data_IF_226570747012
#
_entry.id   IF_226570747012
#
_cell.length_a   1.000
_cell.length_b   1.000
_cell.length_c   1.000
_cell.angle_alpha   90.00
_cell.angle_beta   90.00
_cell.angle_gamma   90.00
#
_symmetry.space_group_name_H-M   'P 1'
#
loop_
_entity.id
_entity.type
_entity.pdbx_description
1 polymer ?
#
# COMPACT_ATOMS: atom_id res chain seq x y z
N UNK A 1 -19.99 -13.24 -8.65
CA UNK A 1 -18.56 -13.18 -8.47
C UNK A 1 -18.26 -13.92 -10.31
N UNK A 2 -17.70 -13.33 -11.12
CA UNK A 2 -17.02 -13.50 -12.47
C UNK A 2 -16.57 -15.38 -11.93
N UNK A 3 -16.60 -15.67 -13.20
CA UNK A 3 -15.61 -17.00 -12.79
C UNK A 3 -13.79 -16.71 -12.90
N UNK A 4 -13.56 -15.77 -13.37
CA UNK A 4 -11.87 -15.44 -13.26
C UNK A 4 -11.61 -14.92 -12.22
N UNK A 5 -12.27 -13.94 -11.52
CA UNK A 5 -12.10 -13.70 -9.68
C UNK A 5 -12.14 -14.92 -9.33
N UNK A 6 -12.97 -15.87 -9.01
CA UNK A 6 -13.31 -16.87 -8.28
C UNK A 6 -11.24 -18.14 -9.07
N UNK A 7 -11.22 -17.55 -9.92
CA UNK A 7 -10.29 -18.50 -10.19
C UNK A 7 -8.90 -17.98 -9.27
N UNK A 8 -8.76 -16.66 -9.88
CA UNK A 8 -8.13 -15.49 -9.22
C UNK A 8 -7.38 -15.87 -7.32
N UNK A 9 -8.93 -15.63 -6.82
CA UNK A 9 -9.07 -15.79 -5.06
C UNK A 9 -8.61 -17.24 -4.85
N UNK A 10 -8.71 -18.29 -5.23
CA UNK A 10 -8.46 -19.65 -5.22
C UNK A 10 -7.05 -19.85 -5.46
N UNK A 11 -6.39 -19.02 -6.57
CA UNK A 11 -4.96 -19.58 -6.37
C UNK A 11 -3.64 -18.77 -5.82
N UNK A 12 -4.48 -17.46 -5.22
CA UNK A 12 -4.12 -16.63 -3.97
C UNK A 12 -4.19 -17.48 -2.65
N UNK A 13 -4.99 -17.89 -2.53
CA UNK A 13 -5.22 -18.95 -1.23
C UNK A 13 -4.23 -19.87 -0.90
N UNK A 14 -4.64 -20.82 -2.08
CA UNK A 14 -3.42 -21.98 -2.04
C UNK A 14 -2.02 -21.38 -2.05
N UNK A 15 -1.75 -20.52 -2.97
CA UNK A 15 -0.03 -19.77 -2.70
C UNK A 15 0.11 -19.35 -1.10
N UNK A 16 -0.93 -18.41 -0.12
CA UNK A 16 -0.76 -18.37 1.26
C UNK A 16 -0.61 -19.41 2.19
N UNK A 17 -1.46 -20.51 1.72
CA UNK A 17 -1.76 -21.80 2.68
C UNK A 17 -0.49 -22.75 2.54
N UNK A 18 0.83 -22.24 1.44
CA UNK A 18 1.79 -23.03 1.97
C UNK A 18 2.72 -22.31 2.81
N UNK A 19 3.15 -23.62 3.97
CA UNK A 19 4.11 -22.87 5.20
C UNK A 19 5.46 -22.26 4.81
N UNK A 20 6.14 -22.59 3.60
CA UNK A 20 6.52 -21.83 3.11
C UNK A 20 6.67 -20.23 2.47
N UNK A 21 5.50 -19.57 2.45
CA UNK A 21 4.76 -18.64 1.95
C UNK A 21 5.53 -17.66 2.53
N UNK A 22 5.47 -17.32 4.08
CA UNK A 22 6.42 -16.26 5.31
C UNK A 22 5.38 -15.37 5.19
N UNK A 23 5.73 -14.52 5.55
CA UNK A 23 4.13 -13.09 5.60
C UNK A 23 4.32 -12.30 5.18
N UNK A 24 5.10 -12.38 3.72
CA UNK A 24 4.79 -11.06 2.74
C UNK A 24 3.12 -11.92 1.76
N UNK A 25 2.76 -10.72 1.24
CA UNK A 25 1.66 -11.25 0.72
C UNK A 25 1.78 -10.86 -0.74
N UNK A 26 2.61 -9.71 -1.25
CA UNK A 26 2.73 -9.49 -2.44
C UNK A 26 3.15 -10.06 -3.64
N UNK A 27 4.42 -10.91 -2.99
CA UNK A 27 4.33 -12.10 -4.45
C UNK A 27 3.62 -12.67 -4.40
N UNK A 28 2.78 -13.50 -3.41
CA UNK A 28 2.23 -14.43 -3.81
C UNK A 28 0.50 -13.59 -4.69
N UNK A 29 0.47 -12.61 -4.26
CA UNK A 29 -0.89 -11.85 -5.09
C UNK A 29 -0.77 -11.84 -6.67
N UNK A 30 1.11 -11.30 -6.80
CA UNK A 30 1.33 -11.49 -8.15
C UNK A 30 1.33 -12.35 -8.92
N UNK A 31 1.96 -13.53 -8.31
CA UNK A 31 1.74 -14.90 -8.82
C UNK A 31 0.17 -15.30 -9.24
N UNK A 32 -0.44 -14.90 -8.56
CA UNK A 32 -1.95 -15.41 -8.74
C UNK A 32 -2.38 -14.87 -9.60
N UNK A 33 -2.33 -13.85 -9.93
CA UNK A 33 -2.47 -12.38 -11.04
C UNK A 33 -2.06 -12.96 -12.40
N UNK A 34 -0.14 -13.27 -12.44
CA UNK A 34 0.08 -13.85 -13.65
C UNK A 34 -0.83 -15.33 -14.47
N UNK A 35 -1.06 -15.83 -13.03
CA UNK A 35 -1.09 -17.38 -13.54
C UNK A 35 -2.88 -17.42 -14.41
N UNK A 36 -3.83 -16.15 -13.56
CA UNK A 36 -5.10 -16.29 -14.15
C UNK A 36 -5.89 -15.13 -14.89
N UNK A 37 -4.43 -14.44 -15.54
CA UNK A 37 -4.56 -13.52 -17.06
C UNK A 37 -5.98 -12.66 -16.36
N UNK A 38 -5.57 -12.30 -14.76
CA UNK A 38 -6.86 -11.52 -15.12
C UNK A 38 -6.51 -9.70 -15.64
N UNK A 39 -7.61 -9.21 -16.12
CA UNK A 39 -7.18 -8.19 -16.67
C UNK A 39 -7.10 -6.85 -15.67
N UNK A 40 -5.78 -5.95 -15.64
CA UNK A 40 -5.05 -5.15 -14.67
C UNK A 40 -4.85 -4.17 -15.11
N UNK A 41 -5.26 -2.72 -13.90
CA UNK A 41 -4.50 -1.31 -14.12
C UNK A 41 -4.53 -1.40 -13.03
N UNK A 42 -3.01 -0.44 -13.84
CA UNK A 42 -1.91 -0.17 -12.64
C UNK A 42 -2.09 1.38 -12.50
N UNK A 43 -1.96 1.51 -10.99
CA UNK A 43 -2.07 2.62 -10.87
C UNK A 43 -1.34 4.16 -10.95
N UNK A 44 -1.65 4.89 -11.18
CA UNK A 44 -0.54 6.34 -11.98
C UNK A 44 1.13 6.55 -10.55
N UNK A 45 2.10 6.59 -10.58
CA UNK A 45 2.37 6.54 -9.73
C UNK A 45 2.94 8.02 -9.23
N UNK A 46 2.61 8.87 -10.09
CA UNK A 46 2.26 10.18 -9.53
C UNK A 46 0.83 10.47 -8.33
N UNK A 47 0.08 10.21 -8.74
CA UNK A 47 -1.36 10.01 -7.88
C UNK A 47 -0.71 9.51 -6.84
N UNK A 48 0.10 7.70 -6.72
CA UNK A 48 0.10 7.00 -5.77
C UNK A 48 1.14 6.12 -5.50
N UNK A 49 2.30 7.49 -4.83
CA UNK A 49 3.40 7.09 -5.33
C UNK A 49 3.80 6.45 -3.73
N UNK A 50 5.18 5.81 -3.80
CA UNK A 50 5.46 5.18 -2.47
C UNK A 50 6.24 6.01 -1.98
N UNK A 51 6.49 5.79 -0.87
CA UNK A 51 6.95 6.29 0.97
C UNK A 51 8.32 6.73 0.24
N UNK A 52 8.84 5.93 -0.31
CA UNK A 52 10.70 6.50 -0.71
C UNK A 52 10.73 7.45 -1.88
N UNK A 53 9.79 6.94 -3.35
CA UNK A 53 9.70 8.42 -3.73
C UNK A 53 9.10 9.56 -3.24
N UNK A 54 8.06 9.66 -2.58
CA UNK A 54 7.40 10.81 -2.01
C UNK A 54 8.53 11.44 -0.87
N UNK A 55 9.17 10.56 -0.81
CA UNK A 55 10.33 11.47 0.52
C UNK A 55 11.15 12.49 -0.25
N UNK A 56 11.50 11.87 -1.48
CA UNK A 56 12.63 12.66 -2.41
C UNK A 56 11.66 13.63 -2.52
N UNK A 57 12.39 15.27 -2.29
CA UNK A 57 11.57 16.58 -2.42
C UNK A 57 11.97 16.75 -4.07
N UNK A 58 13.16 16.25 -4.78
CA UNK A 58 13.34 16.59 -6.49
C UNK A 58 12.21 15.81 -6.80
N UNK A 59 11.57 14.61 -6.60
CA UNK A 59 10.37 13.87 -7.18
C UNK A 59 9.28 14.84 -6.46
N UNK A 60 8.91 14.85 -5.44
CA UNK A 60 7.47 16.39 -5.18
C UNK A 60 7.59 17.27 -6.29
N UNK A 61 8.94 18.12 -6.15
CA UNK A 61 9.23 19.27 -6.82
C UNK A 61 8.76 19.13 -8.30
N UNK A 62 8.94 17.68 -8.97
CA UNK A 62 8.68 17.70 -10.50
C UNK A 62 6.55 16.90 -10.48
N UNK A 63 6.29 17.26 -9.44
CA UNK A 63 4.55 16.78 -9.76
C UNK A 63 4.04 17.64 -9.82
N UNK A 64 3.18 17.84 -10.73
CA UNK A 64 1.98 18.58 -11.22
C UNK A 64 1.24 18.84 -10.29
N UNK A 65 0.88 18.11 -9.50
CA UNK A 65 -0.60 18.26 -8.46
C UNK A 65 0.11 17.60 -7.33
N UNK A 66 -0.73 17.51 -6.29
CA UNK A 66 -0.52 16.42 -4.57
C UNK A 66 -1.14 15.48 -5.35
N UNK A 67 -0.45 14.22 -4.75
CA UNK A 67 -0.64 12.53 -4.77
C UNK A 67 -2.02 12.36 -4.26
N UNK A 68 -2.48 11.55 -4.33
CA UNK A 68 -4.28 10.86 -3.85
C UNK A 68 -3.95 10.26 -2.71
N UNK A 69 -2.99 9.30 -2.93
CA UNK A 69 -2.62 8.52 -1.23
C UNK A 69 -1.32 8.08 -1.31
N UNK A 70 -0.58 8.50 -0.20
CA UNK A 70 1.12 8.20 -0.58
C UNK A 70 0.85 6.75 0.33
N UNK A 71 1.42 5.95 -0.30
CA UNK A 71 2.15 4.46 0.65
C UNK A 71 3.50 4.71 1.44
N UNK A 72 3.31 5.09 2.75
CA UNK A 72 4.40 4.90 3.49
C UNK A 72 5.03 3.86 3.71
N UNK A 73 5.49 3.05 2.79
CA UNK A 73 6.67 1.92 3.01
C UNK A 73 7.92 2.46 2.84
N UNK A 74 9.06 1.58 3.18
CA UNK A 74 10.13 1.52 3.10
C UNK A 74 10.41 2.45 4.71
N UNK A 75 9.79 2.07 5.17
CA UNK A 75 10.07 2.44 7.06
C UNK A 75 9.36 2.08 8.13
N UNK A 76 10.06 0.77 9.10
CA UNK A 76 9.06 0.30 10.04
C UNK A 76 8.64 0.33 11.14
N UNK A 77 7.79 -0.09 11.71
CA UNK A 77 7.18 0.61 12.95
C UNK A 77 5.66 1.56 13.08
N UNK A 78 5.21 1.95 13.78
CA UNK A 78 4.00 2.28 13.90
C UNK A 78 4.10 4.24 13.91
N UNK A 79 5.00 4.44 15.24
CA UNK A 79 5.26 5.78 15.48
C UNK A 79 6.13 6.45 14.46
N UNK A 80 7.18 5.70 13.74
CA UNK A 80 7.86 6.26 12.53
C UNK A 80 7.09 6.83 11.52
N UNK A 81 6.06 5.85 11.19
CA UNK A 81 5.41 6.29 9.81
C UNK A 81 4.05 7.32 10.47
N UNK A 82 3.77 7.38 11.58
CA UNK A 82 3.12 8.12 12.31
C UNK A 82 3.86 9.50 12.16
N UNK A 83 5.18 9.56 12.65
CA UNK A 83 6.26 11.11 12.22
C UNK A 83 6.37 11.51 11.01
N UNK A 84 6.61 10.37 10.21
CA UNK A 84 6.67 10.73 8.70
C UNK A 84 5.58 11.47 7.91
N UNK A 85 4.36 10.97 8.52
CA UNK A 85 3.28 11.19 7.82
C UNK A 85 2.94 12.67 8.41
N UNK A 86 2.76 13.13 10.20
CA UNK A 86 2.96 14.41 10.64
C UNK A 86 3.74 15.34 10.04
N UNK A 87 5.07 15.06 9.79
CA UNK A 87 6.22 15.40 9.21
C UNK A 87 6.01 16.40 7.63
N UNK A 88 4.85 15.24 7.05
CA UNK A 88 4.67 15.81 5.84
C UNK A 88 3.07 16.64 5.67
N UNK A 89 2.39 17.06 6.81
CA UNK A 89 1.30 17.54 7.14
C UNK A 89 0.21 16.29 6.57
N UNK A 90 0.29 15.49 6.10
CA UNK A 90 -0.59 14.00 5.91
C UNK A 90 -1.07 13.66 6.99
N UNK A 91 -1.46 14.02 8.37
CA UNK A 91 -1.95 13.30 9.59
C UNK A 91 -2.82 14.17 10.13
N UNK A 92 -4.12 13.84 9.90
CA UNK A 92 -5.35 14.82 10.39
C UNK A 92 -5.98 14.89 11.39
N UNK A 93 -5.14 14.14 12.35
CA UNK A 93 -5.69 13.80 13.67
C UNK A 93 -5.37 14.71 14.44
N UNK A 94 -6.01 15.68 15.11
CA UNK A 94 -5.98 16.23 16.11
C UNK A 94 -5.39 14.98 17.03
N UNK A 95 -4.86 15.30 18.51
CA UNK A 95 -4.05 14.63 19.11
C UNK A 95 -4.94 14.79 20.35
N UNK A 96 -5.35 14.84 20.23
CA UNK A 96 -7.61 15.15 21.33
C UNK A 96 -8.14 13.68 20.91
N UNK A 97 -8.45 13.59 19.59
CA UNK A 97 -9.42 13.06 19.12
C UNK A 97 -8.97 11.18 19.48
N UNK A 98 -7.48 10.84 19.46
CA UNK A 98 -6.45 10.01 19.90
C UNK A 98 -6.70 9.67 21.33
N UNK A 99 -7.57 10.54 22.20
CA UNK A 99 -7.37 9.79 23.39
C UNK A 99 -8.57 9.50 23.79
N UNK A 100 -9.50 9.64 23.18
CA UNK A 100 -11.01 9.18 23.25
C UNK A 100 -11.11 7.66 22.73
N UNK A 101 -10.40 7.50 21.49
CA UNK A 101 -10.77 6.33 21.36
C UNK A 101 -10.08 4.98 21.94
N UNK A 102 -9.44 5.43 22.89
CA UNK A 102 -8.64 4.73 23.94
C UNK A 102 -8.84 4.24 25.52
N UNK A 103 -9.96 4.97 25.87
CA UNK A 103 -10.81 4.49 27.20
C UNK A 103 -12.22 3.80 26.39
#
# INVERSE_FOLDING_TARGET
>A
QSPGARAFLRAWERSLASPAAGAKNQPHFNQALRETNLPLRVLPCEKFPNGYRYASDAWRAAQRRPPVLVHNNWIKGHEAKMKRFRAWGMWLANDSALYELRK
#
